data_IF_364885888496
#
_entry.id   IF_364885888496
#
_cell.length_a   1.000
_cell.length_b   1.000
_cell.length_c   1.000
_cell.angle_alpha   90.00
_cell.angle_beta   90.00
_cell.angle_gamma   90.00
#
_symmetry.space_group_name_H-M   'P 1'
#
loop_
_entity.id
_entity.type
_entity.pdbx_description
1 polymer ?
#
# COMPACT_ATOMS: atom_id res chain seq x y z
N UNK A 1 -12.62 -12.17 -26.97
CA UNK A 1 -13.16 -11.35 -25.95
C UNK A 1 -14.35 -11.97 -25.31
N UNK A 2 -15.06 -13.11 -24.98
CA UNK A 2 -15.75 -13.35 -23.96
C UNK A 2 -15.18 -13.74 -22.65
N UNK A 3 -13.82 -14.02 -22.78
CA UNK A 3 -12.87 -14.75 -20.90
C UNK A 3 -12.87 -13.95 -20.24
N UNK A 4 -12.47 -12.54 -20.81
CA UNK A 4 -12.28 -10.80 -19.74
C UNK A 4 -13.82 -10.84 -19.43
N UNK A 5 -14.74 -10.66 -19.81
CA UNK A 5 -15.91 -10.15 -19.58
C UNK A 5 -16.54 -11.04 -18.43
N UNK A 6 -16.45 -12.38 -18.34
CA UNK A 6 -16.64 -13.38 -17.71
C UNK A 6 -15.55 -13.94 -16.10
N UNK A 7 -14.42 -13.32 -16.02
CA UNK A 7 -13.85 -13.57 -14.80
C UNK A 7 -14.25 -12.90 -13.81
N UNK A 8 -14.59 -13.70 -12.66
CA UNK A 8 -14.52 -13.20 -10.99
C UNK A 8 -13.75 -13.07 -10.66
N UNK A 9 -13.99 -11.92 -9.81
CA UNK A 9 -14.12 -10.88 -8.96
C UNK A 9 -12.72 -11.18 -8.74
N UNK A 10 -12.36 -12.47 -8.27
CA UNK A 10 -11.25 -12.68 -7.37
C UNK A 10 -10.14 -13.31 -8.09
N UNK A 11 -10.56 -13.60 -9.17
CA UNK A 11 -9.36 -13.39 -10.49
C UNK A 11 -8.93 -12.29 -10.78
N UNK A 12 -9.61 -11.49 -10.99
CA UNK A 12 -9.56 -10.18 -11.69
C UNK A 12 -8.56 -9.28 -10.03
N UNK A 13 -9.00 -9.27 -9.02
CA UNK A 13 -8.10 -8.96 -7.85
C UNK A 13 -6.52 -9.48 -8.26
N UNK A 14 -6.66 -10.72 -8.37
CA UNK A 14 -5.35 -11.23 -8.15
C UNK A 14 -4.41 -10.89 -9.59
N UNK A 15 -5.54 -10.97 -10.46
CA UNK A 15 -4.17 -10.28 -11.52
C UNK A 15 -3.91 -8.94 -11.39
N UNK A 16 -4.83 -8.12 -10.84
CA UNK A 16 -4.46 -6.72 -10.73
C UNK A 16 -3.17 -6.44 -9.40
N UNK A 17 -3.54 -7.52 -8.75
CA UNK A 17 -2.56 -7.58 -7.85
C UNK A 17 -0.95 -7.92 -8.18
N UNK A 18 -1.23 -8.95 -9.19
CA UNK A 18 0.31 -9.32 -9.94
C UNK A 18 1.07 -8.07 -10.52
N UNK A 19 -0.27 -7.49 -11.29
CA UNK A 19 0.39 -6.17 -11.96
C UNK A 19 0.83 -4.95 -11.23
N UNK A 20 0.12 -4.85 -10.22
CA UNK A 20 0.88 -3.60 -9.67
C UNK A 20 1.56 -4.53 -8.26
N UNK A 21 1.78 -5.45 -7.82
CA UNK A 21 2.90 -5.93 -6.74
C UNK A 21 4.19 -6.42 -7.38
N UNK A 22 3.99 -6.74 -8.72
CA UNK A 22 5.44 -7.18 -9.06
C UNK A 22 5.61 -6.34 -10.28
N UNK A 23 4.90 -5.70 -11.08
CA UNK A 23 5.13 -5.03 -12.74
C UNK A 23 5.63 -3.67 -12.36
N UNK A 24 4.57 -2.81 -11.54
CA UNK A 24 5.21 -1.96 -10.93
C UNK A 24 5.87 -1.51 -10.15
N UNK A 25 6.32 -2.43 -9.36
CA UNK A 25 7.56 -2.29 -8.40
C UNK A 25 8.95 -3.17 -9.06
N UNK A 26 8.78 -3.44 -10.43
CA UNK A 26 10.06 -4.08 -10.88
C UNK A 26 11.18 -3.27 -10.82
N UNK A 27 11.11 -1.72 -10.51
CA UNK A 27 12.43 -0.46 -10.42
C UNK A 27 12.72 -0.89 -8.86
N UNK A 28 12.14 -1.08 -8.13
CA UNK A 28 12.76 -1.36 -6.49
C UNK A 28 12.80 -2.44 -6.33
N UNK A 29 12.89 -3.77 -6.70
CA UNK A 29 12.95 -5.13 -6.62
C UNK A 29 14.59 -5.30 -7.56
N UNK A 30 14.68 -4.30 -8.73
CA UNK A 30 16.30 -4.14 -8.87
C UNK A 30 16.98 -3.75 -8.26
N UNK A 31 16.31 -2.62 -7.58
CA UNK A 31 17.77 -1.59 -6.81
C UNK A 31 18.16 -2.50 -5.66
N UNK A 32 17.11 -3.16 -4.46
CA UNK A 32 16.90 -4.05 -3.78
C UNK A 32 17.75 -5.61 -4.01
N UNK A 33 17.35 -6.01 -4.93
CA UNK A 33 17.85 -7.08 -5.24
C UNK A 33 19.60 -6.69 -5.92
N UNK A 34 19.73 -6.02 -6.50
CA UNK A 34 21.31 -5.50 -6.49
C UNK A 34 21.99 -5.48 -5.66
N UNK A 35 21.36 -4.76 -4.75
CA UNK A 35 22.33 -4.76 -3.18
C UNK A 35 22.27 -6.35 -2.22
N UNK A 36 21.48 -7.52 -2.95
CA UNK A 36 21.38 -8.57 -2.40
C UNK A 36 22.47 -9.52 -2.90
N UNK A 37 23.10 -9.31 -4.44
CA UNK A 37 23.58 -10.13 -5.32
C UNK A 37 24.66 -9.80 -5.41
N UNK A 38 25.35 -9.02 -4.40
CA UNK A 38 27.15 -8.65 -4.15
C UNK A 38 27.24 -9.64 -2.44
N UNK A 39 26.33 -9.94 -2.29
CA UNK A 39 26.65 -11.17 -0.68
C UNK A 39 25.40 -11.94 -0.98
N UNK A 40 25.31 -13.64 -1.42
CA UNK A 40 24.31 -14.26 -2.14
C UNK A 40 24.70 -15.27 -0.66
N UNK A 41 23.62 -14.72 0.01
CA UNK A 41 23.31 -15.90 0.81
C UNK A 41 21.92 -16.58 1.19
N UNK A 42 21.63 -17.88 1.15
CA UNK A 42 20.56 -18.49 1.54
C UNK A 42 19.35 -17.55 1.80
N UNK A 43 19.57 -17.01 3.21
CA UNK A 43 18.60 -16.22 3.62
C UNK A 43 18.30 -14.86 2.67
N UNK A 44 19.37 -14.13 2.43
CA UNK A 44 18.79 -13.41 1.09
C UNK A 44 17.75 -13.65 0.18
N UNK A 45 17.88 -14.46 -0.67
CA UNK A 45 16.92 -15.14 -0.98
C UNK A 45 15.26 -15.85 -0.66
N UNK A 46 15.74 -16.54 0.63
CA UNK A 46 14.15 -16.19 1.00
C UNK A 46 13.57 -14.98 1.25
N UNK A 47 13.83 -14.15 1.76
CA UNK A 47 13.36 -12.99 2.20
C UNK A 47 13.28 -11.98 0.74
N UNK A 48 13.84 -12.07 0.13
CA UNK A 48 13.06 -12.07 -1.38
C UNK A 48 12.24 -12.50 -1.93
N UNK A 49 11.84 -13.53 -2.00
CA UNK A 49 10.71 -14.18 -2.33
C UNK A 49 9.55 -13.91 -1.42
N UNK A 50 10.06 -13.52 -0.27
CA UNK A 50 8.87 -13.65 0.84
C UNK A 50 8.61 -11.89 0.54
N UNK A 51 9.44 -11.20 0.19
CA UNK A 51 9.01 -9.68 -0.03
C UNK A 51 8.48 -9.33 -1.17
N UNK A 52 8.85 -10.45 -2.72
CA UNK A 52 8.06 -10.09 -3.16
C UNK A 52 6.44 -11.20 -3.53
N UNK A 53 6.66 -11.93 -2.76
CA UNK A 53 4.69 -12.76 -2.42
C UNK A 53 4.03 -11.70 -1.70
N UNK A 54 4.72 -10.99 -0.72
CA UNK A 54 4.23 -9.94 0.13
C UNK A 54 3.71 -8.99 -0.52
N UNK A 55 4.21 -8.13 -1.18
CA UNK A 55 3.27 -6.87 -2.45
C UNK A 55 2.10 -7.55 -3.40
N UNK A 56 2.22 -9.19 -3.71
CA UNK A 56 1.75 -9.59 -4.39
C UNK A 56 -0.06 -9.79 -3.55
N UNK A 57 0.27 -10.34 -2.33
CA UNK A 57 -0.43 -11.06 -1.33
C UNK A 57 -1.17 -9.63 -0.67
N UNK A 58 -0.65 -8.41 -0.59
CA UNK A 58 -0.75 -7.48 0.60
C UNK A 58 -2.32 -6.68 -0.41
N UNK A 59 -1.47 -6.42 -2.08
CA UNK A 59 -2.41 -5.86 -3.05
C UNK A 59 -3.55 -6.24 -2.94
N UNK A 60 -3.89 -7.79 -3.19
CA UNK A 60 -4.64 -8.33 -3.12
C UNK A 60 -5.96 -8.60 -2.76
N UNK A 61 -5.01 -8.80 -0.97
CA UNK A 61 -5.97 -8.32 0.28
C UNK A 61 -6.80 -7.41 -0.07
N UNK A 62 -5.87 -5.71 0.23
CA UNK A 62 -6.41 -4.43 0.17
C UNK A 62 -7.46 -4.57 -1.27
N UNK A 63 -7.28 -4.54 -2.24
CA UNK A 63 -8.38 -4.63 -3.40
C UNK A 63 -9.71 -5.47 -3.09
N UNK A 64 -9.46 -6.63 -2.39
CA UNK A 64 -10.61 -7.45 -2.05
C UNK A 64 -11.51 -6.76 -0.68
N UNK A 65 -10.67 -6.17 0.26
CA UNK A 65 -10.99 -5.24 1.14
C UNK A 65 -11.81 -4.02 0.72
N UNK A 66 -11.33 -3.46 -0.36
CA UNK A 66 -12.05 -2.49 -1.17
C UNK A 66 -13.71 -3.03 -1.74
N UNK A 67 -13.41 -4.17 -2.21
CA UNK A 67 -14.90 -5.05 -2.40
C UNK A 67 -15.81 -5.65 -1.82
N UNK A 68 -15.59 -5.14 -0.24
CA UNK A 68 -16.94 -5.01 0.62
C UNK A 68 -17.76 -4.18 -0.15
N UNK A 69 -17.20 -2.71 -0.51
CA UNK A 69 -17.92 -1.69 -0.61
C UNK A 69 -18.79 -1.82 -1.32
N UNK A 70 -18.66 -3.07 -2.30
CA UNK A 70 -19.64 -2.78 -3.67
C UNK A 70 -19.18 -2.69 -4.85
N UNK A 71 -19.92 -2.87 -5.86
CA UNK A 71 -19.59 -2.97 -7.26
C UNK A 71 -19.01 -1.92 -7.84
N UNK A 72 -19.87 -0.63 -7.91
CA UNK A 72 -19.46 0.48 -8.15
C UNK A 72 -18.07 1.16 -7.28
N UNK A 73 -18.99 1.90 -6.40
CA UNK A 73 -17.23 1.79 -5.28
C UNK A 73 -16.18 0.93 -5.60
N UNK A 74 -16.06 -0.55 -5.84
CA UNK A 74 -14.65 -1.15 -5.66
C UNK A 74 -14.33 -1.00 -7.01
N UNK A 75 -14.53 -0.21 -8.51
CA UNK A 75 -14.20 -0.40 -9.81
C UNK A 75 -13.58 1.65 -9.60
N UNK A 76 -14.42 2.56 -8.80
CA UNK A 76 -13.88 3.81 -8.58
C UNK A 76 -12.43 3.50 -7.58
N UNK A 77 -12.48 2.46 -6.20
CA UNK A 77 -11.18 2.70 -5.42
C UNK A 77 -10.16 2.01 -6.23
N UNK A 78 -10.12 0.92 -7.25
CA UNK A 78 -9.33 0.17 -8.01
C UNK A 78 -9.03 0.92 -8.55
N UNK A 79 -10.09 1.67 -9.44
CA UNK A 79 -9.00 2.54 -10.47
C UNK A 79 -8.31 4.03 -9.75
N UNK A 80 -8.59 4.34 -8.61
CA UNK A 80 -7.62 5.25 -7.44
C UNK A 80 -6.49 4.81 -7.57
N UNK A 81 -6.39 3.57 -6.91
CA UNK A 81 -5.47 2.50 -6.20
C UNK A 81 -4.07 2.44 -7.86
N UNK A 82 -4.58 1.95 -8.89
CA UNK A 82 -4.04 1.89 -10.16
C UNK A 82 -3.05 2.97 -10.43
N UNK A 83 -4.06 4.52 -10.53
CA UNK A 83 -3.69 5.82 -10.91
C UNK A 83 -2.21 6.26 -9.88
N UNK A 84 -2.47 6.70 -8.44
CA UNK A 84 -2.07 6.34 -7.49
C UNK A 84 -0.52 5.59 -7.56
N UNK A 85 -0.68 3.97 -7.71
CA UNK A 85 0.66 3.01 -8.26
C UNK A 85 1.59 3.35 -9.06
N UNK A 86 0.66 4.00 -10.39
CA UNK A 86 1.39 4.53 -11.35
C UNK A 86 2.10 5.25 -11.25
N UNK A 87 1.79 6.67 -10.92
CA UNK A 87 1.78 7.92 -10.73
C UNK A 87 3.29 7.42 -9.79
N UNK A 88 2.74 6.49 -8.64
CA UNK A 88 4.06 6.68 -7.62
C UNK A 88 5.21 5.48 -7.83
N UNK A 89 5.18 4.66 -8.90
CA UNK A 89 6.33 3.64 -9.62
C UNK A 89 6.84 4.72 -10.59
N UNK A 90 6.39 5.94 -10.99
CA UNK A 90 7.23 7.01 -11.46
C UNK A 90 8.21 7.26 -10.90
N UNK A 91 7.62 8.04 -9.83
CA UNK A 91 8.98 8.42 -9.12
C UNK A 91 9.72 7.40 -8.08
N UNK A 92 9.53 6.32 -8.15
CA UNK A 92 10.25 5.02 -7.47
C UNK A 92 11.08 4.51 -8.93
N UNK A 93 10.89 4.77 -9.71
CA UNK A 93 11.74 4.66 -11.09
C UNK A 93 12.79 5.25 -11.48
N UNK A 94 12.06 6.59 -11.47
CA UNK A 94 13.31 8.06 -12.33
C UNK A 94 13.68 8.77 -11.07
N UNK A 95 13.08 8.88 -10.29
CA UNK A 95 13.71 9.52 -9.15
C UNK A 95 13.91 8.80 -7.92
N UNK A 96 14.34 7.59 -8.12
CA UNK A 96 15.07 6.88 -7.00
C UNK A 96 13.86 7.44 -5.97
N UNK A 97 13.06 8.04 -5.51
CA UNK A 97 12.68 7.99 -4.17
C UNK A 97 11.51 7.15 -3.67
N UNK A 98 11.66 6.71 -2.22
CA UNK A 98 10.82 5.77 -1.65
C UNK A 98 9.38 6.84 -1.01
N UNK A 99 7.72 6.71 -1.68
CA UNK A 99 7.11 7.21 -1.25
C UNK A 99 6.57 7.19 0.41
N UNK A 100 7.58 8.09 0.99
CA UNK A 100 7.40 8.54 2.52
C UNK A 100 6.95 9.57 2.85
N UNK A 101 6.01 9.47 4.11
CA UNK A 101 5.17 11.07 4.71
C UNK A 101 6.09 12.14 3.80
N UNK A 102 6.72 13.01 3.97
CA UNK A 102 7.78 13.88 4.03
C UNK A 102 7.02 14.28 2.44
N UNK A 103 7.13 13.41 1.24
CA UNK A 103 6.57 13.77 0.17
C UNK A 103 5.51 13.92 -0.01
N UNK A 104 4.27 13.21 0.80
CA UNK A 104 2.82 13.82 1.00
C UNK A 104 2.59 14.29 1.40
N UNK A 105 3.02 15.42 2.59
CA UNK A 105 3.04 16.15 3.50
C UNK A 105 3.54 17.54 2.23
N UNK A 106 4.72 17.38 1.64
CA UNK A 106 5.02 18.80 0.62
C UNK A 106 4.10 18.56 -0.73
N UNK A 107 3.13 17.49 -1.08
CA UNK A 107 1.75 17.59 -1.78
C UNK A 107 0.79 18.37 -1.70
N UNK A 108 0.68 18.25 -0.20
CA UNK A 108 -0.74 18.30 0.42
C UNK A 108 -0.14 19.93 1.08
N UNK A 109 0.87 20.29 0.72
CA UNK A 109 1.04 21.64 1.02
C UNK A 109 0.77 22.61 0.16
N UNK A 110 1.34 22.13 -1.14
CA UNK A 110 0.93 22.33 -2.66
C UNK A 110 1.76 23.48 -3.19
N UNK A 111 3.19 23.41 -3.07
CA UNK A 111 4.36 23.72 -3.62
C UNK A 111 3.90 23.79 -5.54
N UNK A 112 3.05 24.72 -5.81
CA UNK A 112 3.05 24.72 -7.05
C UNK A 112 3.99 24.73 -8.55
N UNK A 113 4.75 25.47 -7.77
CA UNK A 113 6.00 25.26 -8.69
C UNK A 113 6.83 24.11 -8.67
N UNK A 114 7.13 23.71 -7.44
CA UNK A 114 7.72 22.05 -7.50
C UNK A 114 7.01 20.98 -8.33
N UNK A 115 5.55 21.69 -8.35
CA UNK A 115 4.65 20.32 -9.22
C UNK A 115 4.66 20.21 -10.30
N UNK A 116 4.92 21.58 -10.96
CA UNK A 116 5.52 21.94 -12.51
C UNK A 116 6.40 21.17 -12.73
N UNK A 117 7.23 21.62 -12.38
CA UNK A 117 9.17 21.01 -12.84
C UNK A 117 9.13 19.53 -13.11
N UNK A 118 8.05 18.87 -11.86
CA UNK A 118 7.82 17.17 -11.85
C UNK A 118 7.01 16.69 -12.60
N UNK A 119 6.07 17.15 -12.92
CA UNK A 119 4.54 17.05 -13.72
C UNK A 119 5.17 17.30 -15.40
N UNK A 120 6.14 16.47 -15.95
CA UNK A 120 6.67 16.53 -17.47
C UNK A 120 5.59 15.63 -17.87
N UNK A 121 5.92 15.81 -19.48
CA UNK A 121 4.97 14.95 -20.67
C UNK A 121 5.37 13.69 -20.33
N UNK A 122 6.75 13.20 -19.40
CA UNK A 122 6.91 11.85 -19.50
C UNK A 122 6.34 10.98 -18.39
N UNK A 123 6.12 11.94 -17.36
CA UNK A 123 4.99 11.71 -16.60
C UNK A 123 3.64 10.93 -16.51
N UNK A 124 3.31 12.14 -17.71
CA UNK A 124 2.23 11.52 -18.31
C UNK A 124 2.01 10.32 -19.24
N UNK A 125 3.02 10.68 -19.77
CA UNK A 125 3.56 9.24 -20.76
C UNK A 125 3.31 8.06 -20.09
N UNK A 126 3.93 7.79 -18.82
CA UNK A 126 4.18 6.82 -18.21
C UNK A 126 2.81 6.58 -17.34
N UNK A 127 2.23 7.08 -16.99
CA UNK A 127 0.83 7.21 -16.51
C UNK A 127 -0.46 6.53 -17.33
N UNK A 128 -0.52 6.91 -18.65
CA UNK A 128 -1.13 6.13 -19.13
C UNK A 128 -0.63 5.22 -19.60
N UNK A 129 0.56 5.01 -20.24
CA UNK A 129 1.05 3.61 -20.79
C UNK A 129 1.02 2.57 -19.57
N UNK A 130 1.47 2.66 -18.09
CA UNK A 130 1.22 1.69 -17.34
C UNK A 130 -0.21 1.63 -16.34
N UNK A 131 -1.15 2.45 -16.72
CA UNK A 131 -2.12 2.37 -15.96
C UNK A 131 -3.54 2.19 -17.08
N UNK A 132 -3.43 2.25 -18.25
CA UNK A 132 -4.47 2.03 -19.15
C UNK A 132 -4.91 0.59 -19.36
N UNK A 133 -3.83 -0.44 -19.61
CA UNK A 133 -4.03 -1.69 -19.48
C UNK A 133 -4.95 -2.18 -17.91
N UNK A 134 -4.53 -1.84 -16.67
CA UNK A 134 -5.31 -2.39 -15.67
C UNK A 134 -6.89 -1.53 -15.69
N UNK A 135 -6.85 -0.40 -15.99
CA UNK A 135 -7.96 0.17 -16.47
C UNK A 135 -8.78 -0.67 -17.03
N UNK A 136 -8.35 -1.05 -18.41
CA UNK A 136 -9.07 -1.78 -19.33
C UNK A 136 -9.70 -3.07 -18.68
N UNK A 137 -8.91 -3.82 -17.58
CA UNK A 137 -9.46 -4.90 -17.17
C UNK A 137 -10.55 -5.08 -15.84
N UNK A 138 -10.40 -3.40 -15.53
CA UNK A 138 -11.57 -3.37 -14.40
C UNK A 138 -12.74 -2.97 -14.79
N UNK A 139 -12.99 -1.79 -16.29
CA UNK A 139 -13.52 -1.44 -16.72
C UNK A 139 -14.52 -2.93 -18.08
N UNK A 140 -13.65 -3.28 -18.51
CA UNK A 140 -14.26 -4.48 -19.69
C UNK A 140 -14.56 -5.37 -19.00
N UNK A 141 -14.36 -6.11 -17.63
CA UNK A 141 -15.22 -7.03 -16.45
C UNK A 141 -16.25 -6.73 -15.92
N UNK A 142 -17.22 -7.28 -16.56
CA UNK A 142 -18.82 -7.65 -15.70
C UNK A 142 -18.41 -7.64 -13.86
N UNK A 143 -17.67 -7.45 -13.00
CA UNK A 143 -17.24 -7.36 -11.97
C UNK A 143 -18.54 -8.23 -11.11
N UNK A 144 -18.82 -9.45 -11.64
CA UNK A 144 -20.03 -10.58 -11.16
C UNK A 144 -19.12 -11.12 -9.73
N UNK A 145 -20.16 -11.73 -8.90
CA UNK A 145 -20.00 -11.64 -7.63
C UNK A 145 -18.78 -11.24 -7.20
N UNK A 146 -19.32 -10.26 -6.47
CA UNK A 146 -18.60 -8.95 -4.95
C UNK A 146 -18.43 -9.81 -3.99
N UNK A 147 -17.32 -9.66 -3.05
CA UNK A 147 -17.27 -9.86 -1.80
C UNK A 147 -18.65 -9.91 -1.20
N UNK A 148 -19.22 -8.75 -0.57
CA UNK A 148 -20.28 -8.48 0.00
C UNK A 148 -21.34 -9.72 -0.67
N UNK A 149 -21.84 -10.03 -1.81
CA UNK A 149 -22.27 -10.84 -1.93
C UNK A 149 -22.30 -12.36 -1.81
N UNK A 150 -20.95 -12.52 -2.15
CA UNK A 150 -20.55 -13.79 -1.71
C UNK A 150 -20.36 -13.89 -0.33
N UNK A 151 -20.57 -13.00 0.91
CA UNK A 151 -20.32 -13.45 2.05
C UNK A 151 -21.81 -13.15 2.48
N UNK A 152 -22.99 -12.92 1.56
CA UNK A 152 -24.20 -12.78 1.49
C UNK A 152 -24.89 -14.02 0.80
N UNK A 153 -24.37 -15.26 0.21
CA UNK A 153 -24.54 -16.34 0.00
C UNK A 153 -24.40 -17.48 0.20
N UNK A 154 -25.41 -18.00 1.17
CA UNK A 154 -25.36 -19.31 2.41
C UNK A 154 -23.91 -20.49 1.20
N UNK A 155 -23.42 -20.82 1.58
CA UNK A 155 -22.31 -22.19 1.45
C UNK A 155 -21.11 -21.37 0.35
N UNK A 156 -21.02 -20.04 0.07
CA UNK A 156 -19.93 -19.61 -0.52
C UNK A 156 -19.05 -18.19 0.52
N UNK A 157 -19.79 -18.29 1.90
CA UNK A 157 -19.39 -17.05 2.97
C UNK A 157 -18.25 -17.54 3.64
N UNK A 158 -17.56 -18.84 3.99
CA UNK A 158 -16.41 -19.59 4.60
C UNK A 158 -15.38 -19.55 3.83
N UNK A 159 -15.61 -20.08 2.44
CA UNK A 159 -14.62 -19.93 1.04
C UNK A 159 -14.17 -18.96 1.04
N UNK A 160 -15.17 -17.71 1.01
CA UNK A 160 -14.43 -16.09 0.65
C UNK A 160 -13.82 -15.54 1.83
N UNK A 161 -14.24 -15.49 3.50
CA UNK A 161 -13.65 -14.94 4.30
C UNK A 161 -12.30 -16.39 4.62
N UNK A 162 -11.83 -17.14 4.89
CA UNK A 162 -10.94 -17.98 4.87
C UNK A 162 -10.34 -17.23 3.77
N UNK A 163 -10.24 -17.48 2.29
CA UNK A 163 -9.27 -16.63 1.35
C UNK A 163 -9.22 -15.52 1.71
N UNK A 164 -9.46 -14.45 2.50
CA UNK A 164 -9.00 -13.25 2.63
C UNK A 164 -8.41 -13.14 4.40
N UNK A 165 -8.89 -14.16 5.24
CA UNK A 165 -8.16 -14.30 6.25
C UNK A 165 -6.50 -15.09 6.01
N UNK A 166 -7.09 -16.20 5.03
CA UNK A 166 -5.49 -16.76 4.78
C UNK A 166 -4.71 -16.13 3.93
N UNK A 167 -5.26 -14.92 3.32
CA UNK A 167 -4.21 -14.40 2.49
C UNK A 167 -3.43 -12.94 3.69
N UNK A 168 -4.48 -12.39 4.34
CA UNK A 168 -3.89 -11.91 5.99
C UNK A 168 -2.37 -12.38 6.28
N UNK A 169 -3.00 -13.72 6.75
CA UNK A 169 -2.41 -15.09 7.69
C UNK A 169 -0.91 -15.29 7.10
N UNK A 170 -0.80 -15.42 5.35
CA UNK A 170 -0.08 -15.52 4.59
C UNK A 170 1.08 -14.05 4.44
N UNK A 171 0.73 -13.02 4.79
CA UNK A 171 1.88 -11.85 4.33
C UNK A 171 2.18 -11.83 5.74
N UNK A 172 1.48 -11.88 7.49
CA UNK A 172 1.74 -11.78 8.46
C UNK A 172 2.79 -12.53 9.21
N UNK A 173 2.27 -13.64 8.76
CA UNK A 173 3.45 -14.87 9.39
C UNK A 173 4.74 -14.40 8.90
N UNK A 174 5.20 -14.55 7.30
CA UNK A 174 6.48 -14.57 7.20
C UNK A 174 7.15 -13.31 7.53
N UNK A 175 6.33 -12.04 7.63
CA UNK A 175 6.94 -10.76 7.48
C UNK A 175 7.29 -10.91 9.24
N UNK A 176 6.40 -11.60 9.74
CA UNK A 176 7.30 -11.28 11.39
C UNK A 176 7.95 -12.58 11.76
N UNK A 177 8.28 -13.43 10.88
CA UNK A 177 9.30 -14.19 11.38
C UNK A 177 10.61 -13.56 11.24
N UNK A 178 10.84 -13.22 9.93
CA UNK A 178 11.69 -12.07 9.35
C UNK A 178 12.43 -11.47 10.26
N UNK A 179 11.20 -10.36 11.10
CA UNK A 179 11.17 -9.68 12.17
C UNK A 179 11.84 -10.07 13.40
N UNK A 180 11.32 -11.20 13.58
CA UNK A 180 11.98 -12.00 14.86
C UNK A 180 13.59 -11.96 14.67
N UNK A 181 13.57 -12.31 12.86
CA UNK A 181 15.66 -13.13 13.06
C UNK A 181 16.20 -11.44 13.31
N UNK A 182 15.70 -10.65 12.55
CA UNK A 182 16.22 -9.34 12.70
C UNK A 182 16.74 -8.90 14.19
N UNK A 183 15.46 -8.72 14.90
CA UNK A 183 15.56 -8.94 16.65
C UNK A 183 16.71 -9.43 16.80
N UNK A 184 17.27 -10.87 16.74
CA UNK A 184 17.83 -11.47 16.86
C UNK A 184 19.53 -11.12 16.20
N UNK A 185 19.47 -10.37 15.57
CA UNK A 185 21.12 -10.02 14.80
C UNK A 185 21.01 -8.61 16.01
N UNK A 186 20.08 -7.98 15.51
CA UNK A 186 19.90 -6.35 16.48
C UNK A 186 20.68 -6.81 17.96
N UNK A 187 20.06 -7.90 18.50
CA UNK A 187 20.67 -7.98 20.42
C UNK A 187 21.87 -8.45 19.74
N UNK A 188 22.12 -8.98 18.90
CA UNK A 188 23.85 -9.66 18.95
C UNK A 188 24.89 -8.87 18.46
N UNK A 189 24.30 -7.98 17.55
CA UNK A 189 25.23 -6.81 17.48
C UNK A 189 25.13 -5.47 17.84
N UNK A 190 24.29 -5.00 18.54
CA UNK A 190 24.14 -4.22 19.70
C UNK A 190 23.64 -2.72 18.95
N UNK A 191 23.51 -2.80 17.66
CA UNK A 191 22.92 -1.94 16.63
C UNK A 191 21.27 -2.25 16.84
N UNK A 192 20.43 -0.58 16.73
CA UNK A 192 19.03 -0.59 16.46
C UNK A 192 19.06 -0.84 14.71
N UNK A 193 18.31 -1.70 14.56
CA UNK A 193 18.04 -1.92 12.99
C UNK A 193 16.25 -1.92 13.03
N UNK A 194 15.67 -0.72 12.16
CA UNK A 194 14.33 -0.66 12.22
C UNK A 194 13.71 -1.93 11.33
N UNK A 195 12.19 -2.06 11.96
CA UNK A 195 11.14 -3.28 12.17
C UNK A 195 11.25 -3.52 10.49
N UNK A 196 12.04 -4.87 10.42
CA UNK A 196 11.45 -5.30 8.91
C UNK A 196 9.95 -5.18 8.10
N UNK A 197 8.77 -5.35 8.83
CA UNK A 197 7.88 -5.19 8.49
C UNK A 197 7.35 -3.56 7.79
N UNK A 198 7.96 -2.40 8.52
CA UNK A 198 7.70 -1.23 8.44
C UNK A 198 8.58 -0.60 7.36
N UNK A 199 9.50 -1.39 7.29
CA UNK A 199 10.89 -1.55 5.67
C UNK A 199 10.31 -1.89 4.91
N UNK A 200 9.93 -2.92 4.44
CA UNK A 200 8.93 -3.42 3.43
C UNK A 200 7.52 -2.37 3.23
N UNK A 201 6.93 -2.23 4.24
CA UNK A 201 5.36 -1.52 3.80
C UNK A 201 5.74 -0.39 3.35
N UNK A 202 6.68 0.61 3.65
CA UNK A 202 7.34 1.62 2.96
C UNK A 202 7.72 1.21 1.38
N UNK A 203 8.40 0.16 0.96
CA UNK A 203 9.30 0.11 0.10
C UNK A 203 8.60 -0.01 -1.13
N UNK A 204 7.47 -0.70 -0.91
CA UNK A 204 6.19 -0.99 -1.98
C UNK A 204 4.96 -0.73 -2.44
N UNK A 205 4.51 -0.70 -3.52
CA UNK A 205 3.34 -0.25 -3.60
C UNK A 205 2.57 -1.32 -3.66
N UNK A 206 1.38 -1.43 -2.92
CA UNK A 206 0.28 0.03 -2.99
C UNK A 206 0.79 0.56 -1.23
N UNK A 207 1.27 -0.22 -0.13
CA UNK A 207 1.75 0.02 1.18
C UNK A 207 2.49 1.32 1.39
N UNK A 208 3.56 1.10 0.06
CA UNK A 208 3.97 2.73 0.85
C UNK A 208 3.34 4.23 0.95
N UNK A 209 2.82 4.50 -0.01
CA UNK A 209 1.20 5.63 -0.66
C UNK A 209 0.34 5.14 0.38
N UNK A 210 -0.03 4.58 0.53
CA UNK A 210 -1.36 4.09 1.47
C UNK A 210 -0.68 4.30 3.00
N UNK A 211 0.26 3.86 3.66
CA UNK A 211 0.74 4.00 4.87
C UNK A 211 0.84 5.42 5.05
N UNK A 212 2.01 6.28 4.46
CA UNK A 212 2.03 7.30 4.12
C UNK A 212 1.07 8.15 3.87
N UNK A 213 -0.21 7.64 3.26
CA UNK A 213 -1.52 9.09 3.73
C UNK A 213 -2.18 8.52 4.73
N UNK A 214 -1.88 7.39 5.30
CA UNK A 214 -2.94 6.73 6.72
C UNK A 214 -1.96 7.85 7.91
N UNK A 215 -0.47 7.95 7.73
CA UNK A 215 0.46 8.69 8.85
C UNK A 215 -0.21 10.20 8.88
N UNK A 216 -0.38 10.91 7.48
CA UNK A 216 -0.27 12.31 7.24
C UNK A 216 -1.80 12.42 7.88
N UNK A 217 -2.72 11.35 7.36
CA UNK A 217 -4.09 11.42 8.28
C UNK A 217 -4.17 11.48 9.28
N UNK A 218 -3.79 10.63 10.48
CA UNK A 218 -3.76 10.37 12.01
C UNK A 218 -2.91 12.15 12.55
N UNK A 219 -1.67 12.44 11.85
CA UNK A 219 -1.34 13.24 11.65
C UNK A 219 -1.97 14.52 11.96
N UNK A 220 -2.73 15.11 10.68
CA UNK A 220 -3.22 16.03 10.57
C UNK A 220 -4.53 16.56 11.68
N UNK A 221 -5.17 15.27 12.23
CA UNK A 221 -6.43 14.89 13.45
C UNK A 221 -5.69 15.23 14.37
N UNK A 222 -4.64 14.88 14.73
CA UNK A 222 -3.79 15.28 16.03
C UNK A 222 -3.48 16.35 16.47
N UNK A 223 -2.95 16.95 15.51
CA UNK A 223 -2.88 18.86 15.28
C UNK A 223 -3.75 19.26 15.34
N UNK A 224 -4.84 18.79 14.50
CA UNK A 224 -6.42 19.35 14.98
C UNK A 224 -6.94 19.41 16.10
N UNK A 225 -7.01 18.44 16.93
CA UNK A 225 -7.18 18.01 18.73
C UNK A 225 -6.48 18.89 19.16
N UNK A 226 -5.18 18.74 19.09
CA UNK A 226 -4.44 19.39 20.07
C UNK A 226 -4.53 21.33 19.91
N UNK A 227 -4.75 22.17 18.41
CA UNK A 227 -5.28 23.10 18.40
C UNK A 227 -6.51 23.54 19.09
N UNK A 228 -6.83 22.81 18.99
CA UNK A 228 -8.64 23.01 19.48
C UNK A 228 -8.57 22.80 21.05
N UNK A 229 -7.81 22.11 21.60
CA UNK A 229 -6.85 21.72 23.15
C UNK A 229 -6.32 23.38 23.75
N UNK A 230 -5.90 23.97 22.52
CA UNK A 230 -4.69 25.41 22.40
C UNK A 230 -5.82 26.69 22.71
N UNK A 231 -6.84 26.07 22.18
CA UNK A 231 -7.87 27.45 21.76
C UNK A 231 -9.05 27.70 23.07
N UNK A 232 -8.77 26.62 24.16
CA UNK A 232 -9.55 27.05 25.21
C UNK A 232 -8.18 26.71 26.45
N UNK A 233 -7.11 28.16 26.59
CA UNK A 233 -6.40 27.96 27.78
C UNK A 233 -7.23 29.00 29.22
N UNK A 234 -8.89 28.67 29.15
CA UNK A 234 -9.26 29.74 29.83
C UNK A 234 -10.25 28.45 31.08
N UNK A 235 -10.07 27.47 30.95
CA UNK A 235 -10.91 26.05 31.85
C UNK A 235 -10.02 25.37 32.60
N UNK A 236 -8.87 25.37 32.37
CA UNK A 236 -7.95 24.48 33.71
C UNK A 236 -7.53 25.44 34.65
N UNK A 237 -6.92 26.29 33.97
CA UNK A 237 -5.92 27.61 35.02
C UNK A 237 -7.19 28.19 36.05
N UNK A 238 -8.37 28.01 35.80
CA UNK A 238 -9.37 28.80 37.08
C UNK A 238 -9.62 27.72 37.67
N UNK A 239 -9.26 26.19 37.99
CA UNK A 239 -9.66 25.55 39.34
C UNK A 239 -8.34 25.39 39.63
N UNK A 240 -7.62 25.74 39.76
CA UNK A 240 -6.05 25.60 40.38
C UNK A 240 -5.96 27.50 41.82
N UNK A 241 -6.47 28.20 40.94
CA UNK A 241 -6.65 29.44 42.09
C UNK A 241 -8.06 29.46 42.87
N UNK A 242 -9.11 28.77 42.47
CA UNK A 242 -10.00 28.98 43.09
C UNK A 242 -10.36 27.96 45.17
N UNK A 243 -8.88 27.29 44.80
CA UNK A 243 -8.76 26.46 46.77
C UNK A 243 -7.45 27.08 46.98
N UNK A 244 -7.22 28.30 46.67
CA UNK A 244 -5.80 29.24 47.59
C UNK A 244 -6.74 29.80 49.06
#
# INVERSE_FOLDING_TARGET
>A
MRYIKSMTQQKLSFLLALYIGLFMNCAVFYRRFGSYAQEFTLWKGISAVVELGATVLVTFFLLRLLSLFGRRVWRVLATLVVLFSAGASYYMTFLNVVIGYGIIASVMTTDIDLSKEVVGLHFVLWLISVSVLPLIFIWSNRCRYTLLRQLRTPGQRFRSAAAVVLAGVMVWAPIRLLDVQQKKVERATGIDLPSYGGVVANSYLPSNWLSALGLYAWAQVDESSDNNSLIKPGKEIYLCCAKG
#
